data_IF_484909067871
#
_entry.id   IF_484909067871
#
_cell.length_a   1.000
_cell.length_b   1.000
_cell.length_c   1.000
_cell.angle_alpha   90.00
_cell.angle_beta   90.00
_cell.angle_gamma   90.00
#
_symmetry.space_group_name_H-M   'P 1'
#
loop_
_entity.id
_entity.type
_entity.pdbx_description
1 polymer ?
#
# COMPACT_ATOMS: atom_id res chain seq x y z
N UNK A 1 -28.17 1.57 0.05
CA UNK A 1 -29.57 0.56 0.43
C UNK A 1 -29.36 -0.04 -0.99
N UNK A 2 -28.81 -0.89 -1.55
CA UNK A 2 -28.70 -1.81 -2.46
C UNK A 2 -29.20 -3.11 -2.41
N UNK A 3 -30.46 -3.51 -2.85
CA UNK A 3 -31.48 -4.26 -2.69
C UNK A 3 -30.98 -5.74 -3.56
N UNK A 4 -30.45 -6.89 -2.06
CA UNK A 4 -30.19 -8.11 -1.97
C UNK A 4 -31.54 -8.76 -2.75
N UNK A 5 -30.53 -9.70 -4.18
CA UNK A 5 -31.22 -10.35 -5.26
C UNK A 5 -32.00 -11.10 -3.65
N UNK A 6 -33.42 -11.55 -4.44
CA UNK A 6 -34.41 -12.34 -3.75
C UNK A 6 -34.06 -13.43 -3.75
N UNK A 7 -34.02 -14.29 -2.13
CA UNK A 7 -33.87 -15.34 -2.20
C UNK A 7 -35.48 -15.99 -2.01
N UNK A 8 -35.45 -16.03 -3.34
CA UNK A 8 -37.27 -16.66 -3.33
C UNK A 8 -37.13 -18.33 -2.92
N UNK A 9 -37.61 -18.85 -1.54
CA UNK A 9 -37.34 -20.19 -1.28
C UNK A 9 -38.53 -20.76 -1.80
N UNK A 10 -38.98 -21.42 -3.10
CA UNK A 10 -39.80 -22.06 -3.04
C UNK A 10 -40.54 -23.13 -2.13
N UNK A 11 -41.17 -23.06 -1.40
CA UNK A 11 -41.57 -24.04 -0.54
C UNK A 11 -42.41 -24.82 -1.33
N UNK A 12 -42.44 -26.19 -1.54
CA UNK A 12 -43.91 -27.25 -2.31
C UNK A 12 -44.33 -27.58 -0.57
N UNK A 13 -45.38 -27.68 -0.31
CA UNK A 13 -45.73 -28.51 0.50
C UNK A 13 -46.35 -29.75 -0.20
N UNK A 14 -45.73 -30.99 0.16
CA UNK A 14 -45.85 -32.16 0.12
C UNK A 14 -46.91 -32.96 1.22
N UNK A 15 -47.91 -33.53 0.80
CA UNK A 15 -48.79 -34.26 1.60
C UNK A 15 -48.21 -35.54 1.60
N UNK A 16 -48.06 -36.14 3.05
CA UNK A 16 -47.73 -37.94 2.75
C UNK A 16 -49.15 -38.44 3.86
N UNK A 17 -49.66 -39.63 3.19
CA UNK A 17 -50.68 -40.31 3.40
C UNK A 17 -50.06 -41.10 5.06
N UNK A 18 -52.02 -40.69 5.90
CA UNK A 18 -51.94 -41.36 7.17
C UNK A 18 -51.25 -42.38 8.23
N UNK A 19 -50.59 -42.56 8.98
CA UNK A 19 -50.38 -43.36 10.01
C UNK A 19 -51.89 -43.42 10.75
N UNK A 20 -52.25 -44.67 11.22
CA UNK A 20 -53.71 -45.03 11.89
C UNK A 20 -53.79 -44.27 13.46
N UNK A 21 -52.47 -43.99 14.07
CA UNK A 21 -52.85 -43.87 15.46
C UNK A 21 -52.82 -42.66 15.66
N UNK A 22 -52.29 -41.35 15.08
CA UNK A 22 -52.54 -40.12 15.25
C UNK A 22 -53.19 -39.34 14.13
N UNK A 23 -54.26 -38.27 14.64
CA UNK A 23 -54.68 -37.35 13.44
C UNK A 23 -53.58 -36.59 13.67
N UNK A 24 -52.65 -36.34 13.31
CA UNK A 24 -51.61 -35.50 13.66
C UNK A 24 -50.93 -35.55 11.83
N UNK A 25 -51.15 -34.35 11.20
CA UNK A 25 -50.85 -34.11 9.91
C UNK A 25 -49.54 -33.79 9.76
N UNK A 26 -48.54 -34.41 10.40
CA UNK A 26 -47.06 -34.09 9.68
C UNK A 26 -46.81 -33.08 8.29
N UNK A 27 -46.41 -31.84 8.39
CA UNK A 27 -46.50 -30.80 7.26
C UNK A 27 -44.95 -31.03 6.87
N UNK A 28 -44.73 -31.56 6.53
CA UNK A 28 -43.18 -31.59 5.94
C UNK A 28 -42.23 -30.78 4.94
N UNK A 29 -41.99 -30.21 5.25
CA UNK A 29 -41.65 -29.12 4.23
C UNK A 29 -40.25 -29.58 3.43
N UNK A 30 -40.59 -29.33 2.51
CA UNK A 30 -39.43 -29.66 1.15
C UNK A 30 -39.11 -28.93 0.86
N UNK A 31 -37.94 -28.43 1.49
CA UNK A 31 -37.11 -27.35 0.62
C UNK A 31 -36.32 -27.95 -0.31
N UNK A 32 -37.04 -27.39 -1.38
CA UNK A 32 -36.41 -27.79 -2.82
C UNK A 32 -34.94 -26.39 -2.69
N UNK A 33 -34.27 -26.79 -2.72
CA UNK A 33 -32.94 -26.26 -2.75
C UNK A 33 -32.70 -25.84 -4.00
N UNK A 34 -32.37 -24.88 -4.85
CA UNK A 34 -32.35 -24.84 -6.49
C UNK A 34 -30.78 -25.85 -6.99
N UNK A 35 -31.00 -26.72 -7.24
CA UNK A 35 -30.07 -27.90 -8.24
C UNK A 35 -29.82 -26.86 -9.16
N UNK A 36 -28.23 -27.00 -9.21
CA UNK A 36 -27.63 -26.71 -10.67
C UNK A 36 -27.09 -25.11 -10.40
N UNK A 37 -27.21 -24.50 -9.28
CA UNK A 37 -26.62 -22.69 -8.67
C UNK A 37 -25.38 -22.98 -9.08
N UNK A 38 -24.79 -22.40 -9.82
CA UNK A 38 -22.75 -22.58 -9.57
C UNK A 38 -22.67 -21.26 -8.86
N UNK A 39 -21.74 -21.64 -8.28
CA UNK A 39 -20.84 -21.16 -7.06
C UNK A 39 -19.23 -20.97 -7.35
N UNK A 40 -18.49 -19.89 -7.15
CA UNK A 40 -17.10 -20.10 -7.98
C UNK A 40 -16.33 -19.16 -6.57
N UNK A 41 -15.95 -19.88 -5.82
CA UNK A 41 -15.80 -18.86 -4.76
C UNK A 41 -14.24 -18.99 -4.00
N UNK A 42 -13.49 -17.85 -3.63
CA UNK A 42 -12.44 -17.49 -3.39
C UNK A 42 -12.33 -18.38 -1.95
N UNK A 43 -11.36 -19.77 -1.72
CA UNK A 43 -10.94 -20.52 -0.21
C UNK A 43 -9.50 -19.91 -0.39
N UNK A 44 -8.51 -19.59 -0.92
CA UNK A 44 -7.38 -19.12 -0.17
C UNK A 44 -5.90 -18.59 -0.73
N UNK A 45 -5.59 -17.50 -0.10
CA UNK A 45 -4.74 -16.86 -0.91
C UNK A 45 -3.37 -17.32 -0.30
N UNK A 46 -2.05 -17.09 -1.29
CA UNK A 46 -0.91 -16.87 -0.86
C UNK A 46 0.24 -16.07 -1.46
N UNK A 47 1.38 -15.24 -0.99
CA UNK A 47 1.85 -15.92 0.29
C UNK A 47 1.54 -15.41 1.50
N UNK A 48 1.66 -15.70 2.92
CA UNK A 48 1.33 -15.26 3.99
C UNK A 48 1.86 -13.68 3.60
N UNK A 49 0.52 -12.67 4.35
CA UNK A 49 1.28 -11.38 4.81
C UNK A 49 2.14 -11.14 6.02
N UNK A 50 3.08 -10.39 5.52
CA UNK A 50 4.17 -9.59 6.71
C UNK A 50 3.51 -8.44 7.06
N UNK A 51 3.80 -8.03 8.30
CA UNK A 51 4.00 -6.88 8.82
C UNK A 51 4.95 -6.17 8.86
N UNK A 52 5.44 -5.17 9.15
CA UNK A 52 6.54 -4.03 9.40
C UNK A 52 7.79 -4.79 10.15
N UNK A 53 7.31 -5.71 11.21
CA UNK A 53 7.93 -6.07 12.43
C UNK A 53 8.66 -7.69 11.76
N UNK A 54 7.77 -8.05 10.30
CA UNK A 54 8.13 -9.36 10.09
C UNK A 54 7.34 -10.39 10.66
N UNK A 55 5.97 -10.08 11.12
CA UNK A 55 5.14 -11.07 11.65
C UNK A 55 4.52 -11.15 11.10
N UNK A 56 3.87 -12.33 10.99
CA UNK A 56 2.30 -12.96 10.26
C UNK A 56 1.04 -12.17 10.40
N UNK A 57 0.68 -11.70 9.26
CA UNK A 57 -0.63 -11.23 9.57
C UNK A 57 -1.72 -12.11 9.65
N UNK A 58 -2.36 -12.12 10.68
CA UNK A 58 -3.63 -13.50 10.96
C UNK A 58 -4.55 -12.93 9.81
N UNK A 59 -5.43 -14.29 9.26
CA UNK A 59 -6.22 -14.05 8.47
C UNK A 59 -5.81 -13.51 7.10
N UNK A 60 -4.48 -13.28 7.22
CA UNK A 60 -4.12 -12.70 5.69
C UNK A 60 -4.62 -13.67 4.59
N UNK A 61 -4.23 -15.02 4.78
CA UNK A 61 -4.22 -15.93 3.36
C UNK A 61 -5.86 -16.48 3.32
N UNK A 62 -6.96 -15.57 4.10
CA UNK A 62 -8.28 -16.27 4.26
C UNK A 62 -8.81 -15.13 3.14
N UNK A 63 -9.52 -15.27 2.07
CA UNK A 63 -10.37 -14.58 1.48
C UNK A 63 -11.61 -13.56 2.02
N UNK A 64 -11.65 -12.31 2.01
CA UNK A 64 -13.06 -11.65 2.16
C UNK A 64 -13.87 -11.45 1.42
N UNK A 65 -14.97 -11.25 1.55
CA UNK A 65 -16.15 -10.81 0.27
C UNK A 65 -15.97 -9.14 -0.05
N UNK A 66 -15.95 -9.22 -1.61
CA UNK A 66 -16.16 -7.72 -2.01
C UNK A 66 -16.95 -6.62 -0.98
N UNK A 67 -16.22 -5.64 -1.03
CA UNK A 67 -15.57 -4.82 -2.14
C UNK A 67 -14.39 -5.02 -0.91
N UNK A 68 -13.86 -5.89 -0.52
CA UNK A 68 -12.28 -5.89 0.78
C UNK A 68 -10.99 -5.77 -0.48
N UNK A 69 -10.10 -5.38 -0.36
CA UNK A 69 -8.81 -4.99 -1.13
C UNK A 69 -7.90 -5.67 -0.32
N UNK A 70 -7.60 -6.74 -0.97
CA UNK A 70 -6.33 -8.07 -0.06
C UNK A 70 -5.05 -7.57 -1.03
N UNK A 71 -4.39 -7.10 -0.03
CA UNK A 71 -2.83 -6.85 -0.05
C UNK A 71 -1.81 -7.52 -0.91
N UNK A 72 -1.50 -7.21 -1.71
CA UNK A 72 -0.49 -8.03 -2.90
C UNK A 72 1.24 -7.96 -2.16
N UNK A 73 2.09 -8.89 -2.32
CA UNK A 73 3.34 -8.68 -1.77
C UNK A 73 4.23 -8.24 -2.84
N UNK A 74 5.10 -7.60 -2.89
CA UNK A 74 6.36 -7.07 -3.39
C UNK A 74 7.02 -8.39 -3.22
N UNK A 75 7.94 -8.63 -3.55
CA UNK A 75 8.77 -9.73 -3.27
C UNK A 75 10.19 -9.53 -4.53
N UNK A 76 11.11 -9.28 -4.00
CA UNK A 76 12.85 -9.03 -4.64
C UNK A 76 12.35 -7.85 -5.43
N UNK A 77 11.94 -6.82 -4.68
CA UNK A 77 11.94 -5.89 -5.62
C UNK A 77 12.63 -4.95 -6.36
N UNK A 78 14.03 -5.15 -6.25
CA UNK A 78 14.71 -4.65 -7.07
C UNK A 78 15.46 -5.39 -8.12
N UNK A 79 14.96 -7.06 -8.01
CA UNK A 79 14.75 -7.74 -9.26
C UNK A 79 13.92 -8.46 -9.87
N UNK A 80 12.94 -9.01 -9.14
CA UNK A 80 11.36 -9.29 -9.50
C UNK A 80 10.85 -7.93 -9.49
N UNK A 81 10.49 -6.80 -10.51
CA UNK A 81 9.69 -5.62 -9.80
C UNK A 81 8.08 -6.19 -10.31
N UNK A 82 7.33 -6.66 -9.57
CA UNK A 82 6.41 -7.57 -9.86
C UNK A 82 5.81 -7.55 -7.94
N UNK A 83 4.08 -6.94 -7.95
CA UNK A 83 3.80 -7.57 -7.21
C UNK A 83 2.83 -8.78 -7.35
N UNK A 84 2.54 -9.41 -6.22
CA UNK A 84 1.77 -10.61 -6.44
C UNK A 84 0.98 -11.47 -5.88
N UNK A 85 -0.13 -12.33 -5.76
CA UNK A 85 -1.19 -13.05 -5.52
C UNK A 85 -1.05 -13.61 -5.76
N UNK A 86 -1.41 -14.95 -5.18
CA UNK A 86 -2.08 -16.29 -5.28
C UNK A 86 -3.40 -16.30 -4.95
N UNK A 87 -4.32 -17.11 -5.83
CA UNK A 87 -5.47 -17.24 -5.24
C UNK A 87 -6.03 -18.62 -5.57
N UNK A 88 -6.37 -19.05 -5.18
CA UNK A 88 -7.11 -20.47 -5.15
C UNK A 88 -8.77 -20.27 -4.79
N UNK A 89 -9.41 -21.09 -6.01
CA UNK A 89 -11.24 -20.75 -5.81
C UNK A 89 -11.80 -22.40 -5.93
N UNK A 90 -12.68 -22.16 -4.98
CA UNK A 90 -13.66 -23.35 -5.14
C UNK A 90 -14.78 -23.69 -6.28
N UNK A 91 -15.10 -24.75 -6.98
CA UNK A 91 -16.14 -24.38 -8.80
C UNK A 91 -17.03 -25.46 -8.07
N UNK A 92 -18.10 -25.61 -7.99
CA UNK A 92 -19.05 -26.33 -7.17
C UNK A 92 -20.27 -25.97 -7.63
N UNK A 93 -21.60 -26.87 -7.46
CA UNK A 93 -23.13 -26.43 -8.19
C UNK A 93 -23.60 -26.96 -6.71
N UNK A 94 -25.04 -26.28 -6.55
CA UNK A 94 -25.64 -26.82 -5.52
C UNK A 94 -26.32 -28.18 -5.72
N UNK A 95 -26.28 -29.35 -4.80
CA UNK A 95 -26.82 -30.44 -4.67
C UNK A 95 -25.75 -31.59 -5.58
N UNK A 96 -24.43 -31.14 -6.01
CA UNK A 96 -23.79 -31.72 -6.65
C UNK A 96 -22.21 -32.13 -5.98
N UNK A 97 -22.08 -33.34 -6.14
CA UNK A 97 -20.24 -33.68 -5.91
C UNK A 97 -19.49 -32.46 -5.85
N UNK A 98 -17.84 -32.31 -5.22
CA UNK A 98 -17.14 -31.31 -5.54
C UNK A 98 -16.26 -31.97 -6.94
N UNK A 99 -17.00 -32.95 -7.70
CA UNK A 99 -15.50 -33.20 -8.66
C UNK A 99 -16.66 -32.97 -9.76
N UNK A 100 -18.00 -32.49 -9.77
CA UNK A 100 -18.69 -32.37 -10.52
C UNK A 100 -18.30 -31.36 -11.84
N UNK A 101 -17.54 -30.31 -11.71
CA UNK A 101 -17.15 -29.22 -12.30
C UNK A 101 -14.89 -30.08 -12.97
N UNK A 102 -14.62 -30.89 -12.77
CA UNK A 102 -13.55 -31.33 -12.83
C UNK A 102 -13.46 -31.49 -14.19
N UNK A 103 -11.80 -31.07 -14.75
CA UNK A 103 -11.66 -30.91 -16.30
C UNK A 103 -12.45 -30.05 -17.35
N UNK A 104 -13.22 -29.23 -16.41
CA UNK A 104 -13.90 -27.82 -17.29
C UNK A 104 -12.63 -26.70 -16.93
N UNK A 105 -12.77 -25.88 -18.05
CA UNK A 105 -11.52 -24.88 -18.24
C UNK A 105 -12.44 -23.66 -17.17
N UNK A 106 -11.44 -23.05 -16.34
CA UNK A 106 -11.66 -21.95 -15.88
C UNK A 106 -10.95 -20.74 -16.65
N UNK A 107 -11.48 -19.59 -17.10
CA UNK A 107 -10.66 -18.10 -18.17
C UNK A 107 -10.41 -17.10 -16.97
N UNK A 108 -9.85 -16.71 -16.45
CA UNK A 108 -9.45 -15.59 -15.75
C UNK A 108 -9.25 -14.76 -16.87
N UNK A 109 -9.79 -13.49 -16.09
CA UNK A 109 -9.75 -12.18 -16.06
C UNK A 109 -9.41 -11.02 -15.30
N UNK A 110 -8.76 -9.54 -15.35
CA UNK A 110 -9.22 -8.91 -14.40
C UNK A 110 -8.98 -7.02 -15.05
N UNK A 111 -9.82 -6.73 -14.33
CA UNK A 111 -10.29 -5.09 -14.30
C UNK A 111 -9.68 -4.33 -13.35
N UNK A 112 -9.13 -2.59 -13.95
CA UNK A 112 -8.43 -2.16 -12.87
C UNK A 112 -9.71 -1.67 -12.15
N UNK A 113 -8.89 -1.53 -10.97
CA UNK A 113 -9.89 -0.06 -9.94
C UNK A 113 -9.35 1.09 -9.67
N UNK A 114 -7.84 1.20 -9.40
CA UNK A 114 -7.45 2.19 -9.33
C UNK A 114 -7.89 3.39 -10.07
N UNK A 115 -8.94 4.44 -9.85
CA UNK A 115 -8.74 5.62 -10.42
C UNK A 115 -8.12 7.03 -9.81
N UNK A 116 -7.21 7.09 -10.93
CA UNK A 116 -6.61 8.73 -10.57
C UNK A 116 -7.27 9.86 -10.38
N UNK A 117 -6.54 10.50 -8.91
CA UNK A 117 -7.02 12.06 -8.56
C UNK A 117 -7.32 12.90 -9.84
N UNK A 118 -8.89 13.33 -9.77
CA UNK A 118 -8.69 13.79 -10.99
C UNK A 118 -8.95 15.76 -10.34
N UNK A 119 -9.16 16.71 -11.29
CA UNK A 119 -8.75 18.14 -10.77
C UNK A 119 -10.00 18.38 -10.22
N UNK A 120 -10.31 19.39 -9.17
CA UNK A 120 -11.40 19.46 -8.50
C UNK A 120 -13.02 20.10 -9.37
N UNK A 121 -13.63 19.34 -9.30
CA UNK A 121 -15.11 19.94 -10.24
C UNK A 121 -14.89 19.55 -11.34
N UNK A 122 -14.11 18.55 -11.81
CA UNK A 122 -13.96 17.74 -13.23
C UNK A 122 -14.63 16.27 -12.59
N UNK A 123 -15.34 15.53 -13.37
CA UNK A 123 -15.79 14.19 -13.40
C UNK A 123 -14.87 13.07 -13.06
N UNK A 124 -14.99 11.95 -12.36
CA UNK A 124 -14.28 11.27 -11.52
C UNK A 124 -13.13 10.22 -13.30
N UNK A 125 -12.15 10.00 -13.03
CA UNK A 125 -11.42 9.35 -14.53
C UNK A 125 -11.97 8.11 -14.49
N UNK A 126 -11.67 7.40 -15.80
CA UNK A 126 -11.85 5.96 -15.57
C UNK A 126 -11.10 5.17 -15.10
N UNK A 127 -11.13 3.64 -14.30
CA UNK A 127 -9.96 3.04 -13.71
C UNK A 127 -9.17 2.62 -14.83
N UNK A 128 -7.48 2.69 -14.31
CA UNK A 128 -6.85 2.33 -14.88
C UNK A 128 -5.85 1.62 -13.86
N UNK A 129 -4.66 0.53 -14.92
CA UNK A 129 -3.62 -0.46 -14.03
C UNK A 129 -2.31 0.73 -13.94
N UNK A 130 -1.79 0.99 -12.91
CA UNK A 130 -0.32 1.86 -12.93
C UNK A 130 0.88 1.03 -13.30
N UNK A 131 1.38 1.73 -13.76
CA UNK A 131 2.83 1.16 -14.18
C UNK A 131 2.90 0.00 -15.12
N UNK A 132 3.85 -0.55 -15.66
CA UNK A 132 4.45 -1.54 -16.71
C UNK A 132 4.81 -3.17 -16.13
N UNK A 133 4.07 -4.07 -16.85
CA UNK A 133 4.98 -5.31 -16.12
C UNK A 133 5.84 -5.62 -17.28
N UNK A 134 6.72 -4.90 -17.96
CA UNK A 134 7.94 -5.18 -18.63
C UNK A 134 9.05 -5.22 -17.35
N UNK A 135 8.92 -4.44 -16.58
CA UNK A 135 9.97 -4.18 -15.76
C UNK A 135 10.01 -5.38 -15.18
N UNK A 136 9.07 -6.50 -15.13
CA UNK A 136 9.28 -8.05 -14.10
C UNK A 136 10.16 -8.76 -14.70
N UNK A 137 10.60 -9.48 -13.94
CA UNK A 137 11.35 -10.95 -14.88
C UNK A 137 10.47 -11.41 -16.28
N UNK A 138 11.01 -12.00 -17.23
CA UNK A 138 10.24 -12.62 -17.85
C UNK A 138 8.72 -13.37 -17.99
N UNK A 139 9.05 -14.35 -16.61
CA UNK A 139 8.04 -15.45 -16.17
C UNK A 139 7.02 -14.81 -15.89
N UNK A 140 7.40 -13.37 -15.27
CA UNK A 140 6.01 -13.19 -14.52
C UNK A 140 5.66 -11.49 -15.36
N UNK A 141 5.98 -11.40 -16.50
CA UNK A 141 5.34 -10.24 -17.23
C UNK A 141 3.65 -10.31 -17.81
N UNK A 142 2.93 -11.57 -17.27
CA UNK A 142 2.04 -11.67 -17.72
C UNK A 142 1.45 -11.46 -16.50
N UNK A 143 -0.50 -10.82 -16.56
CA UNK A 143 -1.39 -10.45 -15.28
C UNK A 143 -1.07 -11.71 -14.89
N UNK A 144 -1.50 -13.00 -15.17
CA UNK A 144 -1.44 -13.95 -14.42
C UNK A 144 -0.20 -15.37 -15.28
N UNK A 145 -0.11 -16.17 -14.03
CA UNK A 145 1.31 -16.83 -14.57
C UNK A 145 0.68 -17.98 -13.68
N UNK A 146 1.12 -19.29 -13.56
CA UNK A 146 1.31 -20.20 -12.67
C UNK A 146 1.51 -20.26 -11.45
N UNK A 147 0.56 -20.44 -10.30
CA UNK A 147 1.03 -20.65 -9.04
C UNK A 147 2.56 -21.18 -8.90
N UNK A 148 3.13 -20.47 -7.87
CA UNK A 148 4.62 -21.14 -7.20
C UNK A 148 4.02 -21.99 -5.78
N UNK A 149 2.95 -21.82 -4.97
CA UNK A 149 2.60 -22.26 -3.82
C UNK A 149 1.81 -22.89 -3.40
N UNK A 150 0.68 -22.67 -4.62
CA UNK A 150 -0.92 -23.31 -4.91
C UNK A 150 -0.83 -23.63 -5.79
N UNK A 151 -1.91 -24.73 -6.05
CA UNK A 151 -1.65 -26.15 -6.46
C UNK A 151 -2.35 -25.75 -7.56
N UNK A 152 -2.16 -25.72 -9.06
CA UNK A 152 -2.83 -25.69 -10.49
C UNK A 152 -2.68 -26.52 -11.35
N UNK A 153 -3.65 -27.02 -12.07
CA UNK A 153 -3.76 -27.57 -13.38
C UNK A 153 -4.03 -27.19 -14.33
N UNK A 154 -3.38 -27.40 -15.55
CA UNK A 154 -3.85 -27.02 -16.40
C UNK A 154 -3.93 -25.28 -17.00
N UNK A 155 -2.75 -25.01 -16.57
CA UNK A 155 -2.21 -23.48 -16.98
C UNK A 155 -1.77 -23.38 -18.33
N UNK A 156 -2.74 -22.34 -18.96
CA UNK A 156 -2.13 -22.50 -19.91
C UNK A 156 -2.38 -20.49 -20.46
N UNK A 157 -1.27 -19.82 -20.76
CA UNK A 157 -1.26 -18.05 -21.11
C UNK A 157 -2.19 -18.19 -21.90
N UNK A 158 -3.12 -17.47 -22.58
CA UNK A 158 -3.89 -16.62 -23.91
C UNK A 158 -3.03 -15.48 -24.08
N UNK A 159 -3.36 -14.60 -23.25
CA UNK A 159 -2.54 -13.53 -23.71
C UNK A 159 -2.10 -12.68 -22.45
N UNK A 160 -1.84 -11.54 -22.73
CA UNK A 160 -0.95 -10.39 -21.50
C UNK A 160 -2.71 -10.26 -20.30
N UNK A 161 -4.09 -10.30 -20.83
CA UNK A 161 -4.85 -9.84 -20.21
C UNK A 161 -5.94 -11.64 -19.69
N UNK A 162 -5.75 -12.40 -20.09
CA UNK A 162 -5.95 -13.84 -20.04
C UNK A 162 -5.43 -15.14 -19.65
N UNK A 163 -5.53 -16.02 -18.82
CA UNK A 163 -5.09 -17.41 -18.97
C UNK A 163 -6.57 -17.98 -18.53
N UNK A 164 -5.77 -19.49 -18.59
CA UNK A 164 -6.87 -20.23 -18.22
C UNK A 164 -6.68 -21.24 -17.15
N UNK A 165 -6.90 -22.14 -16.50
CA UNK A 165 -7.06 -23.61 -16.00
C UNK A 165 -7.47 -24.44 -15.61
N UNK A 166 -7.48 -25.24 -15.24
CA UNK A 166 -8.35 -26.56 -15.32
C UNK A 166 -8.90 -26.71 -13.72
N UNK A 167 -10.25 -27.22 -13.49
CA UNK A 167 -10.84 -27.39 -12.19
C UNK A 167 -10.35 -28.59 -11.83
N UNK A 168 -9.40 -29.06 -10.92
CA UNK A 168 -8.93 -30.72 -10.59
C UNK A 168 -9.98 -31.38 -10.08
N UNK A 169 -9.82 -32.73 -9.78
CA UNK A 169 -10.34 -33.78 -9.02
C UNK A 169 -10.49 -33.30 -7.89
N UNK A 170 -10.88 -32.10 -6.71
CA UNK A 170 -11.13 -31.96 -5.54
C UNK A 170 -12.17 -31.04 -6.09
N UNK A 171 -12.47 -30.40 -6.89
CA UNK A 171 -13.46 -28.79 -7.48
C UNK A 171 -12.66 -27.88 -7.48
N UNK A 172 -11.14 -27.43 -7.34
CA UNK A 172 -10.78 -26.44 -7.24
C UNK A 172 -9.74 -25.77 -8.39
N UNK A 173 -9.46 -25.14 -8.52
CA UNK A 173 -8.30 -23.92 -9.03
C UNK A 173 -7.59 -22.82 -8.62
N UNK A 174 -6.44 -22.72 -9.05
CA UNK A 174 -5.83 -21.75 -8.58
C UNK A 174 -4.81 -20.83 -9.57
N UNK A 175 -4.62 -19.70 -9.43
CA UNK A 175 -4.02 -18.95 -10.49
C UNK A 175 -2.72 -17.94 -9.66
N UNK A 176 -1.73 -17.26 -9.96
CA UNK A 176 -1.15 -16.11 -9.53
C UNK A 176 -1.54 -15.21 -10.38
N UNK A 177 -1.68 -14.05 -9.77
CA UNK A 177 -1.75 -12.47 -10.20
C UNK A 177 -0.86 -11.56 -10.07
N UNK A 178 -0.37 -10.88 -11.15
CA UNK A 178 0.41 -10.15 -11.55
C UNK A 178 0.43 -8.90 -11.40
N UNK A 179 0.14 -7.51 -10.57
CA UNK A 179 0.61 -6.32 -10.84
C UNK A 179 2.12 -5.14 -10.85
N UNK A 180 1.78 -4.54 -11.65
CA UNK A 180 3.26 -3.79 -11.66
C UNK A 180 3.08 -2.98 -10.16
N UNK A 181 4.58 -3.07 -9.44
CA UNK A 181 4.93 -2.72 -7.84
C UNK A 181 4.53 -1.09 -7.35
N UNK A 182 3.23 -0.58 -7.98
CA UNK A 182 3.14 0.72 -7.87
C UNK A 182 1.97 0.58 -6.92
N UNK A 183 2.61 1.67 -5.72
CA UNK A 183 1.17 2.01 -4.86
C UNK A 183 -0.39 2.06 -5.28
N UNK A 184 -0.93 1.40 -4.79
CA UNK A 184 -1.88 1.22 -4.66
C UNK A 184 -2.80 0.71 -6.33
N UNK A 185 -1.73 -0.03 -6.84
CA UNK A 185 -2.41 -0.45 -7.95
C UNK A 185 -3.15 -0.95 -7.79
N UNK A 186 -4.64 -1.70 -8.25
CA UNK A 186 -5.30 -2.51 -7.94
C UNK A 186 -6.47 -2.73 -8.58
N UNK A 187 -6.77 -4.44 -8.79
CA UNK A 187 -7.67 -5.32 -9.75
C UNK A 187 -8.46 -5.92 -9.05
N UNK A 188 -9.51 -5.65 -9.90
CA UNK A 188 -11.02 -7.13 -9.62
C UNK A 188 -10.53 -8.06 -10.65
N UNK A 189 -10.54 -9.20 -10.12
CA UNK A 189 -10.15 -10.56 -10.77
C UNK A 189 -11.59 -11.36 -11.34
N UNK A 190 -12.03 -11.11 -12.12
CA UNK A 190 -13.33 -12.01 -12.57
C UNK A 190 -12.71 -13.62 -12.96
N UNK A 191 -13.74 -14.46 -13.29
CA UNK A 191 -13.60 -16.20 -14.12
C UNK A 191 -14.94 -16.39 -14.40
N UNK A 192 -14.28 -16.92 -15.41
CA UNK A 192 -15.71 -17.59 -16.37
C UNK A 192 -15.33 -19.34 -16.19
N UNK A 193 -16.14 -19.95 -15.73
CA UNK A 193 -16.67 -21.58 -15.98
C UNK A 193 -17.15 -21.76 -17.42
N UNK A 194 -16.26 -22.68 -18.08
CA UNK A 194 -16.93 -23.24 -19.45
C UNK A 194 -18.11 -24.20 -18.95
N UNK A 195 -18.51 -23.54 -20.44
CA UNK A 195 -20.39 -23.38 -20.60
C UNK A 195 -21.06 -22.09 -19.87
N UNK A 196 -20.57 -21.60 -18.99
CA UNK A 196 -21.32 -20.59 -17.55
C UNK A 196 -21.29 -19.55 -18.75
N UNK A 197 -22.95 -18.37 -18.70
CA UNK A 197 -23.08 -17.67 -19.04
C UNK A 197 -22.47 -16.34 -18.95
N UNK A 198 -21.58 -15.98 -17.82
CA UNK A 198 -21.01 -15.28 -17.49
C UNK A 198 -20.02 -15.11 -16.68
N UNK A 199 -19.03 -13.93 -16.36
CA UNK A 199 -17.82 -14.38 -15.87
C UNK A 199 -18.31 -13.66 -14.24
N UNK A 200 -17.63 -14.12 -13.33
CA UNK A 200 -18.15 -13.47 -11.82
C UNK A 200 -16.92 -12.82 -11.52
N UNK A 201 -17.15 -11.80 -10.41
CA UNK A 201 -16.03 -11.28 -9.71
C UNK A 201 -15.99 -11.97 -8.75
N UNK A 202 -14.47 -12.37 -8.46
CA UNK A 202 -14.23 -13.32 -7.30
C UNK A 202 -13.54 -12.36 -6.31
N UNK A 203 -12.66 -11.62 -6.29
CA UNK A 203 -11.69 -10.91 -5.62
C UNK A 203 -11.45 -9.48 -5.98
N UNK A 204 -11.24 -8.40 -4.98
CA UNK A 204 -10.28 -7.55 -4.90
C UNK A 204 -8.93 -7.18 -4.70
N UNK A 205 -7.76 -6.93 -5.27
CA UNK A 205 -6.23 -6.86 -4.59
C UNK A 205 -5.91 -5.48 -4.88
N UNK A 206 -4.77 -5.27 -4.21
CA UNK A 206 -4.37 -3.96 -4.11
C UNK A 206 -2.82 -4.06 -3.69
N UNK A 207 -1.98 -3.37 -4.14
CA UNK A 207 -0.53 -3.53 -4.56
C UNK A 207 -0.53 -2.61 -3.21
N UNK A 208 0.20 -3.03 -2.21
CA UNK A 208 0.25 -1.65 -0.94
C UNK A 208 1.63 -1.01 -1.24
N UNK A 209 1.15 0.62 -1.05
CA UNK A 209 2.05 1.97 -0.69
C UNK A 209 3.12 1.39 0.50
N UNK A 210 4.41 1.71 -0.13
CA UNK A 210 5.43 1.46 0.92
C UNK A 210 6.18 2.80 1.37
N UNK A 211 5.84 3.49 2.45
CA UNK A 211 6.61 4.92 2.75
C UNK A 211 7.92 4.21 4.02
N UNK A 212 9.07 4.87 3.74
CA UNK A 212 9.79 5.03 4.76
C UNK A 212 10.04 6.07 5.14
N UNK A 213 9.95 6.56 6.57
CA UNK A 213 10.65 7.81 7.55
C UNK A 213 11.39 7.53 7.89
N UNK A 214 12.55 8.48 7.59
CA UNK A 214 13.81 8.72 7.90
C UNK A 214 14.18 9.95 9.45
N UNK A 215 14.13 9.09 10.58
CA UNK A 215 14.27 10.20 12.10
C UNK A 215 15.81 10.36 12.15
N UNK A 216 16.16 11.95 11.10
CA UNK A 216 17.49 12.33 11.07
C UNK A 216 18.15 11.42 12.40
N UNK A 217 19.86 12.01 12.32
CA UNK A 217 20.68 11.75 13.16
C UNK A 217 20.07 10.62 14.22
N UNK A 218 20.11 10.72 15.30
CA UNK A 218 20.14 9.65 16.91
C UNK A 218 21.36 9.38 17.30
N UNK A 219 21.40 7.96 18.29
CA UNK A 219 22.45 7.79 19.59
C UNK A 219 23.73 8.53 20.11
N UNK A 220 25.04 8.46 20.46
CA UNK A 220 25.43 9.15 21.22
C UNK A 220 27.22 9.60 20.72
N UNK A 221 26.97 8.67 19.27
CA UNK A 221 28.06 8.94 18.38
C UNK A 221 27.85 8.94 16.90
N UNK A 222 28.88 9.95 16.11
CA UNK A 222 28.76 10.10 14.85
C UNK A 222 29.12 8.62 14.25
N UNK A 223 28.39 8.55 12.83
CA UNK A 223 28.79 7.14 12.20
C UNK A 223 29.00 7.89 10.65
N UNK A 224 29.48 7.10 9.87
CA UNK A 224 29.64 7.38 8.42
C UNK A 224 28.78 7.72 7.92
N UNK A 225 29.19 9.48 7.41
CA UNK A 225 28.03 10.07 6.87
C UNK A 225 26.79 10.26 7.61
N UNK A 226 26.86 10.02 9.04
CA UNK A 226 25.67 10.72 9.42
C UNK A 226 26.27 11.32 11.27
N UNK A 227 25.71 12.40 11.52
CA UNK A 227 26.79 12.80 12.88
C UNK A 227 25.10 12.41 13.39
N UNK A 228 25.78 12.72 15.15
CA UNK A 228 24.56 11.77 15.94
C UNK A 228 23.83 13.18 16.47
N UNK A 229 23.78 14.21 16.05
CA UNK A 229 23.08 15.41 16.33
C UNK A 229 23.66 16.81 15.51
N UNK A 230 23.01 17.57 14.78
CA UNK A 230 23.91 18.82 14.07
C UNK A 230 22.75 19.81 14.93
N UNK A 231 21.74 20.43 14.94
CA UNK A 231 21.02 21.45 15.85
C UNK A 231 20.52 21.17 17.10
N UNK A 232 20.78 22.42 18.07
CA UNK A 232 20.02 22.21 19.08
C UNK A 232 19.62 23.23 19.40
N UNK A 233 18.33 23.40 19.83
CA UNK A 233 17.14 24.42 20.20
C UNK A 233 17.71 25.74 21.05
N UNK A 234 17.28 26.93 20.47
CA UNK A 234 17.80 28.15 21.08
C UNK A 234 17.77 28.17 23.03
N UNK A 235 16.61 28.23 23.10
CA UNK A 235 16.32 28.09 24.87
C UNK A 235 15.95 26.83 25.54
N UNK A 236 15.15 26.15 24.51
CA UNK A 236 14.75 24.91 25.77
C UNK A 236 15.71 23.56 25.76
N UNK A 237 17.42 23.79 24.65
CA UNK A 237 18.09 23.20 24.68
C UNK A 237 17.54 21.44 24.32
N UNK A 238 16.24 21.73 23.42
CA UNK A 238 16.16 20.51 22.79
C UNK A 238 17.17 20.01 21.95
N UNK A 239 17.64 18.61 21.38
CA UNK A 239 18.32 18.35 20.39
C UNK A 239 17.48 18.10 18.88
N UNK A 240 17.97 18.48 17.82
CA UNK A 240 17.46 17.73 16.57
C UNK A 240 17.21 16.30 16.59
N UNK A 241 17.86 15.48 17.03
CA UNK A 241 17.60 14.28 17.50
C UNK A 241 16.45 13.26 17.57
N UNK A 242 16.30 14.37 18.39
CA UNK A 242 14.76 14.01 19.58
C UNK A 242 13.64 14.52 18.29
N UNK A 243 13.73 15.72 18.10
CA UNK A 243 12.66 15.95 17.61
C UNK A 243 12.26 15.41 15.97
N UNK A 244 13.42 14.93 15.61
CA UNK A 244 13.06 14.38 14.13
C UNK A 244 12.77 12.96 14.29
N UNK A 245 13.16 12.37 15.78
CA UNK A 245 12.50 10.79 16.20
C UNK A 245 10.78 11.00 16.46
N UNK A 246 10.72 12.06 17.02
CA UNK A 246 9.50 12.68 17.45
C UNK A 246 8.44 12.48 16.12
N UNK A 247 8.79 13.58 15.46
CA UNK A 247 8.28 13.82 14.33
C UNK A 247 7.96 13.02 13.34
N UNK A 248 9.09 11.60 13.29
CA UNK A 248 8.85 10.39 12.53
C UNK A 248 7.73 9.53 12.99
N UNK A 249 7.90 9.41 14.21
CA UNK A 249 6.65 8.35 15.05
C UNK A 249 5.26 9.09 15.01
N UNK A 250 5.30 10.48 15.00
CA UNK A 250 3.83 11.10 14.32
C UNK A 250 3.44 11.05 13.31
N UNK A 251 4.57 11.20 12.21
CA UNK A 251 4.10 10.91 10.97
C UNK A 251 3.64 9.78 10.25
N UNK A 252 4.06 8.77 10.66
CA UNK A 252 3.82 7.35 10.98
C UNK A 252 2.49 7.27 11.38
N UNK A 253 2.30 7.51 12.73
CA UNK A 253 1.26 7.36 13.21
C UNK A 253 0.19 8.09 12.32
N UNK A 254 0.07 9.19 12.01
CA UNK A 254 -0.53 9.94 11.06
C UNK A 254 -1.25 9.43 10.10
N UNK A 255 -0.16 8.19 9.11
CA UNK A 255 -0.11 7.95 7.79
C UNK A 255 -1.02 6.46 8.39
N UNK A 256 -0.64 5.42 9.32
CA UNK A 256 -1.49 4.52 9.78
C UNK A 256 -3.42 4.74 9.95
N UNK A 257 -3.21 6.06 10.74
CA UNK A 257 -4.57 6.95 10.95
C UNK A 257 -5.56 6.79 9.29
N UNK A 258 -4.70 7.69 8.46
CA UNK A 258 -4.90 8.09 7.33
C UNK A 258 -5.71 6.82 6.23
N UNK A 259 -4.37 5.71 6.21
CA UNK A 259 -4.79 4.37 5.09
C UNK A 259 -6.21 3.78 5.88
N UNK A 260 -5.81 3.79 7.37
CA UNK A 260 -7.11 3.21 7.90
C UNK A 260 -8.42 3.72 7.65
N UNK A 261 -8.62 5.53 7.85
CA UNK A 261 -9.91 5.81 7.59
C UNK A 261 -10.27 5.51 5.82
N UNK A 262 -9.15 5.70 5.13
CA UNK A 262 -9.63 5.29 3.44
C UNK A 262 -9.69 4.03 3.14
N UNK A 263 -9.55 3.07 3.88
CA UNK A 263 -9.32 1.69 3.42
C UNK A 263 -8.25 1.65 2.14
N UNK A 264 -7.05 1.80 2.41
CA UNK A 264 -6.00 1.45 1.66
C UNK A 264 -5.06 0.35 2.44
N UNK A 265 -4.33 0.08 1.55
CA UNK A 265 -3.27 -0.69 1.90
C UNK A 265 -1.75 -0.15 2.24
N UNK A 266 -1.07 0.24 3.10
CA UNK A 266 0.02 0.98 3.49
C UNK A 266 0.95 0.00 4.26
N UNK A 267 2.31 0.31 4.15
CA UNK A 267 3.21 -0.28 5.10
C UNK A 267 4.20 1.33 4.90
N UNK A 268 4.53 1.13 6.38
CA UNK A 268 5.45 2.42 6.96
C UNK A 268 6.48 1.68 7.66
N UNK A 269 7.90 2.01 7.05
CA UNK A 269 8.99 2.11 7.86
C UNK A 269 9.65 2.86 8.79
N UNK A 270 10.25 2.63 9.52
CA UNK A 270 11.52 3.98 10.19
C UNK A 270 12.64 3.28 9.64
N UNK A 271 13.53 4.30 9.68
CA UNK A 271 15.13 3.95 9.41
C UNK A 271 15.53 3.50 11.02
N UNK A 272 14.89 4.26 12.33
CA UNK A 272 14.93 4.14 13.09
C UNK A 272 14.28 4.49 13.99
N UNK A 273 13.64 3.21 14.78
CA UNK A 273 12.67 3.61 15.85
C UNK A 273 12.97 3.93 17.47
N UNK A 274 13.82 4.27 17.52
CA UNK A 274 14.30 4.80 18.94
C UNK A 274 15.85 6.27 18.47
N UNK A 275 16.48 6.31 19.77
CA UNK A 275 18.29 7.30 19.70
C UNK A 275 18.75 6.03 19.00
N UNK A 276 18.90 5.76 18.27
CA UNK A 276 20.23 5.38 17.54
C UNK A 276 20.60 6.24 15.98
N UNK A 277 21.89 6.22 16.84
CA UNK A 277 22.42 6.72 14.77
C UNK A 277 22.49 5.29 14.16
N UNK A 278 22.62 5.54 12.49
CA UNK A 278 22.70 4.94 11.53
C UNK A 278 22.97 5.63 10.42
N UNK A 279 24.19 5.13 9.42
CA UNK A 279 25.16 5.46 8.42
C UNK A 279 24.02 5.78 7.53
N UNK A 280 23.92 7.12 6.76
CA UNK A 280 23.58 7.61 5.83
C UNK A 280 22.82 6.65 4.53
N UNK A 281 23.81 5.91 3.75
CA UNK A 281 23.88 4.48 3.42
C UNK A 281 22.92 3.44 3.91
N UNK A 282 22.63 3.19 4.94
CA UNK A 282 21.47 2.09 5.60
C UNK A 282 20.86 2.37 6.19
N UNK A 283 20.21 3.95 6.13
CA UNK A 283 18.74 4.15 5.85
C UNK A 283 18.06 4.58 4.61
N UNK A 284 19.00 4.60 3.67
CA UNK A 284 18.45 4.51 2.64
C UNK A 284 18.08 2.91 1.88
N UNK A 285 19.12 1.92 2.53
CA UNK A 285 19.04 0.73 1.97
C UNK A 285 17.70 0.27 3.04
N UNK A 286 17.54 0.69 3.99
CA UNK A 286 15.80 0.68 4.51
C UNK A 286 14.68 0.53 3.60
N UNK A 287 14.52 1.70 2.41
CA UNK A 287 13.40 1.73 1.79
C UNK A 287 14.25 0.99 0.52
N UNK A 288 15.11 0.80 -0.07
CA UNK A 288 15.49 -0.07 -1.48
C UNK A 288 14.79 -1.49 -0.55
N UNK A 289 15.84 -2.10 0.11
CA UNK A 289 15.12 -3.36 0.58
C UNK A 289 13.46 -3.52 0.82
N UNK A 290 12.75 -2.89 1.10
CA UNK A 290 11.85 -2.73 1.24
C UNK A 290 11.02 -2.66 0.34
N UNK A 291 11.19 -2.11 -0.79
CA UNK A 291 10.67 -1.43 -1.96
C UNK A 291 9.62 -0.55 -2.10
N UNK A 292 10.53 0.35 -1.43
CA UNK A 292 9.79 1.49 -0.72
C UNK A 292 9.32 2.58 -1.88
N UNK A 293 7.79 3.55 -2.16
CA UNK A 293 7.39 4.02 -3.09
C UNK A 293 8.23 5.40 -2.64
N UNK A 294 8.55 5.71 -1.59
CA UNK A 294 8.82 7.01 -0.84
C UNK A 294 9.58 7.06 0.41
N UNK A 295 10.90 7.24 -0.04
CA UNK A 295 11.58 7.79 1.21
C UNK A 295 11.47 9.25 2.02
N UNK A 296 11.20 9.51 3.17
CA UNK A 296 11.10 10.78 3.72
C UNK A 296 11.45 10.89 4.99
N UNK A 297 13.45 11.54 4.56
CA UNK A 297 14.46 12.27 5.86
C UNK A 297 13.79 13.35 6.51
N UNK A 298 13.57 13.37 7.76
CA UNK A 298 13.38 14.32 8.50
C UNK A 298 14.27 15.24 9.46
N UNK A 299 14.63 16.52 9.17
CA UNK A 299 15.30 16.87 9.78
C UNK A 299 15.23 18.47 10.45
N UNK A 300 15.90 18.79 11.14
CA UNK A 300 16.13 20.62 11.83
C UNK A 300 17.17 21.08 11.56
N UNK A 301 16.58 22.24 10.88
CA UNK A 301 18.20 23.16 10.75
C UNK A 301 18.32 23.62 11.88
N UNK A 302 19.68 24.12 11.51
CA UNK A 302 20.32 25.52 13.22
C UNK A 302 21.45 25.81 12.05
N UNK A 303 21.63 27.71 12.37
CA UNK A 303 22.35 28.16 11.31
C UNK A 303 23.32 29.43 12.38
N UNK A 304 22.37 30.71 12.92
CA UNK A 304 23.03 31.76 13.13
C UNK A 304 22.23 31.82 14.56
N UNK A 305 20.95 31.52 15.10
CA UNK A 305 20.03 31.57 15.50
C UNK A 305 18.93 32.82 15.18
N UNK A 306 19.03 33.37 13.65
CA UNK A 306 18.27 34.24 13.29
C UNK A 306 17.31 33.60 12.35
N UNK A 307 18.46 32.86 11.15
CA UNK A 307 17.66 31.75 10.48
C UNK A 307 16.42 31.41 10.50
N UNK A 308 15.27 31.29 9.54
CA UNK A 308 14.55 30.47 9.69
C UNK A 308 13.57 30.18 8.35
N UNK A 309 12.83 29.25 8.34
CA UNK A 309 12.17 28.77 7.29
C UNK A 309 11.89 27.30 7.09
N UNK A 310 10.94 26.83 6.29
CA UNK A 310 10.65 25.41 5.84
C UNK A 310 11.80 25.19 4.58
N UNK A 311 12.80 24.02 4.11
CA UNK A 311 13.33 24.18 3.03
C UNK A 311 13.27 22.43 2.97
N UNK A 312 13.14 21.88 1.64
CA UNK A 312 13.11 20.58 1.40
C UNK A 312 14.41 20.68 0.55
N UNK A 313 14.98 19.22 0.50
CA UNK A 313 16.48 19.09 0.02
C UNK A 313 16.38 17.41 -1.26
N UNK A 314 16.97 17.62 -2.07
CA UNK A 314 17.14 16.85 -3.13
C UNK A 314 18.13 16.44 -3.70
N UNK A 315 18.79 15.28 -4.07
CA UNK A 315 20.46 15.32 -5.23
C UNK A 315 19.73 16.35 -6.27
N UNK A 316 21.03 16.94 -6.63
CA UNK A 316 21.22 17.45 -7.98
C UNK A 316 20.54 16.99 -8.77
N UNK A 317 20.25 17.12 -10.47
CA UNK A 317 20.20 16.26 -11.20
C UNK A 317 21.10 15.52 -12.13
N UNK A 318 22.39 16.17 -12.05
CA UNK A 318 23.27 14.91 -12.30
C UNK A 318 23.61 13.56 -11.66
N UNK A 319 23.32 14.09 -10.32
CA UNK A 319 23.27 12.92 -9.73
C UNK A 319 21.63 11.79 -9.15
N UNK A 320 21.22 12.30 -9.82
CA UNK A 320 19.49 11.98 -9.70
C UNK A 320 18.78 11.39 -10.82
N UNK A 321 18.79 10.14 -11.18
CA UNK A 321 17.70 9.77 -12.03
C UNK A 321 16.11 10.29 -12.23
N UNK A 322 15.86 10.73 -10.87
CA UNK A 322 14.62 10.77 -10.14
C UNK A 322 14.35 12.16 -9.99
N UNK A 323 15.09 12.93 -10.49
CA UNK A 323 14.93 14.49 -10.33
C UNK A 323 13.56 15.26 -10.45
N UNK A 324 13.04 15.24 -11.49
CA UNK A 324 11.95 15.81 -11.53
C UNK A 324 10.64 15.57 -10.47
N UNK A 325 10.64 13.80 -10.50
CA UNK A 325 9.76 13.42 -9.08
C UNK A 325 10.67 13.50 -7.83
N UNK A 326 11.30 13.50 -7.51
CA UNK A 326 11.90 14.01 -6.59
C UNK A 326 11.81 15.48 -6.13
N UNK A 327 11.86 16.36 -6.82
CA UNK A 327 11.11 17.64 -6.75
C UNK A 327 9.99 17.89 -6.67
N UNK A 328 8.77 16.96 -7.34
CA UNK A 328 7.89 17.32 -7.04
C UNK A 328 7.07 16.63 -5.58
N UNK A 329 7.75 15.63 -5.08
CA UNK A 329 7.28 15.01 -3.53
C UNK A 329 8.06 16.22 -2.72
N UNK A 330 9.59 16.68 -3.62
CA UNK A 330 9.79 17.73 -2.49
C UNK A 330 8.82 18.73 -1.83
N UNK A 331 8.46 19.53 -3.35
CA UNK A 331 7.36 20.51 -3.48
C UNK A 331 6.18 20.49 -2.62
N UNK A 332 5.48 19.27 -2.68
CA UNK A 332 4.57 18.84 -1.57
C UNK A 332 4.59 19.03 -0.29
N UNK A 333 5.19 18.13 -0.05
CA UNK A 333 6.12 17.89 1.44
C UNK A 333 6.73 19.35 2.34
N UNK A 334 7.10 20.59 1.78
CA UNK A 334 7.65 21.32 1.63
C UNK A 334 6.10 22.51 1.89
N UNK A 335 5.40 22.19 0.65
CA UNK A 335 4.41 23.46 1.04
C UNK A 335 3.08 22.61 2.08
N UNK A 336 3.07 21.30 1.72
CA UNK A 336 2.41 20.91 3.39
C UNK A 336 2.81 21.03 4.57
N UNK A 337 4.04 21.51 4.84
CA UNK A 337 4.59 21.56 6.22
C UNK A 337 5.08 22.71 6.49
N UNK A 338 5.37 24.16 5.92
CA UNK A 338 5.15 25.31 5.39
C UNK A 338 4.03 25.67 5.74
N UNK A 339 2.92 25.10 5.37
CA UNK A 339 1.48 25.71 5.03
C UNK A 339 0.93 25.39 6.54
N UNK A 340 1.28 23.98 7.19
CA UNK A 340 0.90 23.62 8.59
C UNK A 340 1.26 24.83 9.63
N UNK A 341 2.83 25.22 9.43
CA UNK A 341 3.81 25.96 10.56
C UNK A 341 2.82 27.55 10.52
N UNK A 342 3.01 27.96 9.56
CA UNK A 342 2.13 29.27 9.00
C UNK A 342 0.93 29.47 9.62
N UNK A 343 0.04 28.69 9.82
CA UNK A 343 -1.42 28.38 10.95
C UNK A 343 -1.15 28.85 12.19
N UNK A 344 -0.46 28.67 12.63
CA UNK A 344 0.68 29.15 14.29
C UNK A 344 1.49 29.55 13.97
N UNK A 345 2.22 30.35 13.35
CA UNK A 345 3.25 31.48 13.69
C UNK A 345 3.45 32.40 11.73
N UNK A 346 2.35 33.40 12.08
CA UNK A 346 2.63 34.17 11.12
C UNK A 346 4.19 34.67 10.40
N UNK A 347 4.91 34.41 11.49
CA UNK A 347 6.14 34.61 10.87
C UNK A 347 6.89 33.85 9.93
N UNK A 348 6.29 31.94 10.14
CA UNK A 348 6.59 31.21 9.04
C UNK A 348 7.14 31.83 7.80
N UNK A 349 8.61 31.43 7.11
CA UNK A 349 8.70 31.24 5.96
C UNK A 349 8.89 29.83 5.32
N UNK A 350 9.01 29.70 3.62
CA UNK A 350 9.42 29.22 2.79
C UNK A 350 10.25 29.69 1.83
N UNK A 351 11.06 28.59 2.19
CA UNK A 351 12.60 28.59 1.45
C UNK A 351 12.38 27.24 0.22
N UNK A 352 11.55 27.22 0.10
CA UNK A 352 11.11 26.02 -1.00
C UNK A 352 12.58 24.73 -1.51
N UNK A 353 12.28 24.51 -2.34
CA UNK A 353 13.32 22.88 -2.54
C UNK A 353 14.88 23.42 -3.13
N UNK A 354 15.50 22.99 -3.12
CA UNK A 354 16.68 22.91 -2.41
C UNK A 354 17.42 21.62 -3.22
N UNK A 355 18.56 21.93 -3.98
CA UNK A 355 19.59 21.11 -4.16
C UNK A 355 20.68 20.91 -3.36
N UNK A 356 21.02 19.71 -2.97
CA UNK A 356 22.44 19.66 -2.03
C UNK A 356 22.90 18.12 -2.68
N UNK A 357 24.42 18.04 -2.52
CA UNK A 357 24.79 17.07 -3.24
C UNK A 357 25.63 16.13 -1.76
N UNK A 358 25.66 16.39 -0.70
CA UNK A 358 26.20 15.65 0.68
C UNK A 358 25.05 15.16 1.07
N UNK A 359 23.82 14.13 0.62
CA UNK A 359 22.95 13.73 0.93
C UNK A 359 23.04 12.08 0.68
N UNK A 360 23.59 11.40 1.08
CA UNK A 360 24.01 9.93 1.94
C UNK A 360 22.73 9.24 1.66
N UNK A 361 21.57 9.87 2.56
CA UNK A 361 19.99 8.96 2.44
C UNK A 361 19.17 9.18 1.07
N UNK A 362 19.57 10.06 0.35
CA UNK A 362 18.92 10.13 -0.67
C UNK A 362 19.81 9.63 -2.52
N UNK A 363 20.71 8.86 -1.84
CA UNK A 363 21.56 8.35 -3.12
C UNK A 363 21.34 7.45 -3.68
N UNK A 364 20.77 7.44 -5.21
CA UNK A 364 20.35 6.41 -5.99
C UNK A 364 20.97 5.31 -5.86
N UNK A 365 22.32 4.96 -6.11
CA UNK A 365 22.96 3.64 -5.75
C UNK A 365 22.48 3.22 -4.32
N UNK A 366 22.77 3.73 -3.31
CA UNK A 366 21.68 2.98 -2.31
C UNK A 366 20.20 2.84 -1.99
N UNK A 367 19.48 3.69 -2.77
CA UNK A 367 18.40 3.73 -2.76
C UNK A 367 17.93 2.49 -4.14
N UNK A 368 18.90 2.20 -5.12
CA UNK A 368 18.35 1.13 -5.80
C UNK A 368 18.08 1.78 -7.19
N UNK A 369 17.96 3.17 -7.37
CA UNK A 369 17.30 3.74 -8.79
C UNK A 369 18.84 3.80 -9.37
N UNK A 370 17.74 3.60 -10.78
CA UNK A 370 18.72 3.83 -12.12
C UNK A 370 17.96 4.00 -13.31
N UNK A 371 18.73 4.37 -14.24
CA UNK A 371 18.29 5.03 -15.49
C UNK A 371 17.43 4.34 -16.42
N UNK A 372 17.59 2.59 -16.05
CA UNK A 372 16.10 1.87 -16.61
C UNK A 372 14.99 1.84 -15.17
N UNK A 373 15.26 2.02 -14.12
CA UNK A 373 14.09 1.59 -12.97
C UNK A 373 14.26 2.56 -12.04
N UNK A 374 13.38 3.38 -11.43
CA UNK A 374 13.79 4.28 -9.99
C UNK A 374 12.26 4.66 -9.35
N UNK A 375 12.31 3.39 -9.62
CA UNK A 375 10.81 3.78 -8.31
C UNK A 375 10.23 4.18 -7.19
N UNK A 376 11.32 4.49 -6.75
CA UNK A 376 12.13 4.99 -5.06
C UNK A 376 12.13 6.27 -5.32
N UNK A 377 11.16 7.19 -4.66
CA UNK A 377 11.30 8.49 -4.79
C UNK A 377 11.93 9.32 -3.55
N UNK A 378 12.31 10.52 -3.30
CA UNK A 378 13.20 10.21 -1.67
C UNK A 378 13.38 12.48 -1.76
N UNK A 379 13.31 12.49 -0.92
CA UNK A 379 13.34 14.30 -0.40
C UNK A 379 14.21 14.30 1.02
N UNK A 380 14.60 15.15 1.72
CA UNK A 380 14.66 15.54 2.91
C UNK A 380 14.24 16.85 3.41
N UNK A 381 13.45 16.65 4.46
CA UNK A 381 12.68 17.84 4.74
C UNK A 381 13.10 18.01 5.80
N UNK A 382 13.83 19.90 5.47
CA UNK A 382 14.01 20.69 6.84
C UNK A 382 13.21 21.10 7.43
N UNK A 383 12.42 20.62 8.50
CA UNK A 383 10.71 21.60 8.53
C UNK A 383 11.22 23.01 9.41
N UNK A 384 11.69 23.84 10.04
CA UNK A 384 12.42 24.66 10.70
C UNK A 384 13.55 24.79 11.03
N UNK A 385 14.09 25.67 11.27
CA UNK A 385 15.71 26.11 12.10
C UNK A 385 15.61 26.20 13.62
N UNK A 386 15.86 25.31 14.53
CA UNK A 386 15.47 25.00 15.89
C UNK A 386 16.35 26.09 16.78
N UNK A 387 17.49 26.37 16.34
CA UNK A 387 18.29 27.66 17.02
C UNK A 387 17.47 28.81 16.87
N UNK A 388 16.41 29.22 15.93
CA UNK A 388 15.44 30.26 16.26
C UNK A 388 14.88 30.28 17.46
N UNK A 389 14.81 31.74 18.25
CA UNK A 389 14.11 31.80 19.35
C UNK A 389 12.62 31.48 19.15
N UNK A 390 11.73 32.47 18.39
CA UNK A 390 10.56 32.03 17.93
C UNK A 390 10.08 30.53 17.64
N UNK A 391 11.34 29.98 17.05
CA UNK A 391 11.02 28.41 16.34
C UNK A 391 11.17 27.72 17.72
N UNK A 392 12.11 27.45 18.60
CA UNK A 392 12.26 26.76 20.10
C UNK A 392 10.96 26.92 20.57
N UNK A 393 10.21 28.69 20.71
CA UNK A 393 8.88 29.10 20.84
C UNK A 393 7.83 28.19 20.50
N UNK A 394 8.03 28.20 19.22
CA UNK A 394 6.75 27.60 18.78
C UNK A 394 6.41 26.01 19.06
N UNK A 395 8.00 25.14 19.06
CA UNK A 395 7.99 23.84 18.62
C UNK A 395 8.29 23.42 20.27
N UNK A 396 8.37 24.36 21.13
CA UNK A 396 9.25 23.04 21.95
C UNK A 396 8.77 24.60 23.77
N UNK A 397 8.27 25.19 23.80
CA UNK A 397 8.23 25.99 24.63
C UNK A 397 6.63 26.59 25.13
N UNK A 398 6.35 27.03 24.21
CA UNK A 398 5.17 27.52 24.80
C UNK A 398 3.66 26.59 24.91
N UNK A 399 2.98 27.04 25.43
CA UNK A 399 1.81 25.80 25.62
C UNK A 399 0.97 25.98 24.47
N UNK A 400 0.82 24.15 24.27
CA UNK A 400 0.25 23.91 23.03
C UNK A 400 1.22 23.41 21.76
N UNK A 401 2.50 23.86 22.20
CA UNK A 401 3.71 23.14 21.05
C UNK A 401 3.31 21.32 20.60
N UNK A 402 2.88 20.66 21.30
CA UNK A 402 2.95 19.33 21.12
C UNK A 402 1.32 19.06 20.49
N UNK A 403 0.88 20.20 20.04
CA UNK A 403 -0.25 20.05 18.72
C UNK A 403 0.19 20.51 17.64
N UNK A 404 1.08 21.93 17.66
CA UNK A 404 1.65 22.05 16.24
C UNK A 404 2.71 21.54 16.41
N UNK A 405 2.88 20.58 16.72
CA UNK A 405 3.92 19.29 16.01
C UNK A 405 3.01 18.21 15.64
N UNK A 406 2.06 18.05 16.14
CA UNK A 406 1.20 17.01 15.86
C UNK A 406 0.75 17.50 14.27
N UNK A 407 -0.11 18.94 14.33
CA UNK A 407 -0.26 19.35 13.14
C UNK A 407 0.42 19.65 11.77
N UNK A 408 1.45 19.81 11.91
CA UNK A 408 2.60 19.54 10.94
C UNK A 408 2.44 18.20 10.35
N UNK A 409 2.64 17.27 11.49
CA UNK A 409 2.71 15.90 11.18
C UNK A 409 1.83 14.60 10.21
N UNK A 410 0.47 15.87 10.81
CA UNK A 410 -0.63 15.24 9.70
C UNK A 410 -0.48 16.00 8.33
N UNK A 411 0.17 17.31 8.31
CA UNK A 411 0.31 17.76 6.88
C UNK A 411 1.21 16.89 6.14
N UNK A 412 2.28 16.11 6.92
CA UNK A 412 3.93 15.72 6.47
C UNK A 412 2.44 14.66 5.66
N UNK A 413 1.77 13.81 6.86
CA UNK A 413 1.23 13.00 6.29
C UNK A 413 0.05 12.62 4.93
N UNK A 414 -0.57 13.58 5.15
CA UNK A 414 -1.30 13.77 4.17
C UNK A 414 -0.59 14.45 2.63
N UNK A 415 0.65 14.53 2.62
CA UNK A 415 1.14 15.20 1.28
C UNK A 415 1.97 13.83 1.03
N UNK A 416 2.31 13.06 1.71
CA UNK A 416 2.80 11.84 1.56
C UNK A 416 2.33 10.62 0.62
N UNK A 417 0.85 10.74 1.49
CA UNK A 417 -0.52 9.60 0.49
C UNK A 417 -0.67 10.37 -0.43
N UNK A 418 -1.09 11.70 -0.39
CA UNK A 418 -1.25 11.95 -1.66
C UNK A 418 -0.54 12.02 -3.31
N UNK A 419 0.23 12.09 -2.62
CA UNK A 419 1.83 11.88 -3.82
C UNK A 419 1.48 9.92 -4.09
N UNK A 420 1.62 9.35 -3.22
CA UNK A 420 1.35 8.08 -3.66
C UNK A 420 -0.07 8.13 -4.45
N UNK A 421 -1.16 8.32 -4.57
CA UNK A 421 -2.45 8.53 -5.73
C UNK A 421 -1.84 9.23 -6.89
N UNK A 422 -1.12 10.80 -7.01
CA UNK A 422 -0.64 10.91 -8.15
C UNK A 422 0.44 10.36 -8.80
N UNK A 423 1.21 10.07 -8.21
CA UNK A 423 2.68 9.09 -9.30
C UNK A 423 2.38 8.18 -10.20
N UNK A 424 2.43 7.93 -11.21
CA UNK A 424 2.14 6.76 -11.77
C UNK A 424 3.45 5.73 -12.14
#
# INVERSE_FOLDING_TARGET
MVITAARILYRTIASSSTSPVSNKVRKEVRIDRPRDVLHMDPVALAPQILDEDEQIVEGSTEPQTLPHKHPMVKVDPLTNRIAHRELKIRVWSEGRPDNHHQGKTVTWSMAPLFVPPGDEGQPALDPVFRGSWVHAVAEQRDRFTAPDELTAVGFTRLSQEQATTTVDATGHTAIRINLPPVAFNAARINVKLEGAAAAVDVIDVEVPGIIVIDPGHGGTANEDGSSANNATSHTSGVLEKQLTLEFGLRTSRALRTLSTNENRNLRIHLTRPDDENKPGTDRANVARDNGADILLSIHFNGANGIARGTETLVRPRRDNVNFAEDTALAERVNDATYGAILTHDAGARNRGVKSERQLAVLSDPQLGNTALYHPLRAALLEVEFIDHEDVDKLLSITDGYEQVRQDICDAIAAALLEDLRRNQ
#
